data_IF_896918355927
#
_entry.id   IF_896918355927
#
_cell.length_a   1.000
_cell.length_b   1.000
_cell.length_c   1.000
_cell.angle_alpha   90.00
_cell.angle_beta   90.00
_cell.angle_gamma   90.00
#
_symmetry.space_group_name_H-M   'P 1'
#
loop_
_entity.id
_entity.type
_entity.pdbx_description
1 polymer ?
#
# COMPACT_ATOMS: atom_id res chain seq x y z
N UNK A 1 52.21 37.85 77.63
CA UNK A 1 52.37 36.79 76.84
C UNK A 1 51.22 36.07 76.10
N UNK A 2 50.87 35.78 75.25
CA UNK A 2 49.77 35.39 74.67
C UNK A 2 49.96 34.95 73.63
N UNK A 3 50.00 33.21 73.67
CA UNK A 3 49.80 32.07 72.77
C UNK A 3 48.53 32.20 71.70
N UNK A 4 48.81 32.48 70.70
CA UNK A 4 48.07 32.11 69.40
C UNK A 4 48.26 30.46 68.75
N UNK A 5 46.79 30.41 69.02
CA UNK A 5 46.63 28.96 68.74
C UNK A 5 46.09 29.02 67.39
N UNK A 6 47.01 28.11 66.44
CA UNK A 6 46.40 27.84 64.63
C UNK A 6 45.77 27.20 64.37
N UNK A 7 44.31 27.52 64.13
CA UNK A 7 43.09 26.18 63.61
C UNK A 7 43.61 25.71 62.39
N UNK A 8 43.75 24.73 62.21
CA UNK A 8 44.02 23.90 60.45
C UNK A 8 42.43 23.49 60.29
N UNK A 9 41.91 24.08 59.28
CA UNK A 9 40.70 23.53 58.70
C UNK A 9 41.18 23.10 57.51
N UNK A 10 40.86 21.62 57.79
CA UNK A 10 40.45 20.47 56.58
C UNK A 10 39.50 20.55 55.95
N UNK A 11 39.80 20.90 54.46
CA UNK A 11 38.74 21.26 53.38
C UNK A 11 38.45 20.00 53.03
N UNK A 12 37.67 19.23 53.61
CA UNK A 12 36.72 17.82 53.07
C UNK A 12 36.01 18.09 51.90
N UNK A 13 36.63 18.02 50.48
CA UNK A 13 36.06 17.84 49.49
C UNK A 13 35.20 16.74 48.76
N UNK A 14 33.86 17.02 49.46
CA UNK A 14 32.77 15.77 48.93
C UNK A 14 32.63 15.66 47.43
N UNK A 15 33.38 14.73 46.99
CA UNK A 15 33.00 14.07 45.59
C UNK A 15 31.80 13.23 45.48
N UNK A 16 30.93 14.28 45.52
CA UNK A 16 29.65 13.92 44.83
C UNK A 16 29.64 13.30 43.29
N UNK A 17 28.92 11.81 43.37
CA UNK A 17 28.65 11.19 41.99
C UNK A 17 28.13 11.88 41.39
N UNK A 18 28.30 12.02 39.93
CA UNK A 18 27.78 12.17 39.08
C UNK A 18 26.98 11.39 38.43
N UNK A 19 25.67 10.93 38.92
CA UNK A 19 24.35 10.46 38.41
C UNK A 19 24.26 10.64 36.82
N UNK A 20 24.96 10.07 36.01
CA UNK A 20 24.12 10.40 34.13
C UNK A 20 23.39 10.14 33.94
N UNK A 21 22.05 10.54 34.10
CA UNK A 21 20.95 10.46 33.77
C UNK A 21 21.40 9.92 32.51
N UNK A 22 21.60 8.41 32.11
CA UNK A 22 21.20 8.36 30.62
C UNK A 22 19.40 7.88 30.39
N UNK A 23 19.26 8.92 29.72
CA UNK A 23 17.71 8.93 29.22
C UNK A 23 17.97 7.83 28.14
N UNK A 24 17.42 7.26 28.24
CA UNK A 24 16.71 6.20 27.78
C UNK A 24 15.50 6.44 26.84
N UNK A 25 16.02 7.29 25.48
CA UNK A 25 14.62 7.57 25.13
C UNK A 25 13.82 6.63 24.65
N UNK A 26 12.48 5.90 25.20
CA UNK A 26 11.75 4.43 25.16
C UNK A 26 10.78 5.53 23.67
N UNK A 27 11.55 5.66 22.70
CA UNK A 27 10.59 5.47 21.24
C UNK A 27 9.59 4.53 21.34
N UNK A 28 8.36 4.65 22.22
CA UNK A 28 7.11 3.85 21.84
C UNK A 28 6.86 2.96 20.45
N UNK A 29 7.32 1.61 20.49
CA UNK A 29 7.05 0.69 19.97
C UNK A 29 5.94 1.42 18.40
N UNK A 30 6.39 1.31 17.01
CA UNK A 30 5.20 1.41 16.37
C UNK A 30 4.16 0.71 16.22
N UNK A 31 2.70 1.06 17.19
CA UNK A 31 1.62 0.44 17.28
C UNK A 31 1.35 0.03 15.94
N UNK A 32 1.26 -1.35 15.27
CA UNK A 32 0.95 -1.92 14.28
C UNK A 32 -0.57 -0.90 14.21
N UNK A 33 -0.74 -0.09 13.28
CA UNK A 33 -2.49 0.20 13.21
C UNK A 33 -3.20 -0.62 11.98
N UNK A 34 -4.14 -1.59 12.66
CA UNK A 34 -5.36 -2.19 11.62
C UNK A 34 -6.07 -1.43 11.02
N UNK A 35 -6.57 -1.33 9.93
CA UNK A 35 -7.26 -0.35 8.97
C UNK A 35 -8.43 -1.57 8.31
N UNK A 36 -9.28 -0.93 8.50
CA UNK A 36 -10.96 -1.29 7.84
C UNK A 36 -11.55 -0.31 6.74
N UNK A 37 -11.84 -0.48 5.79
CA UNK A 37 -12.06 0.13 4.74
C UNK A 37 -13.71 -0.66 3.83
N UNK A 38 -14.60 0.13 3.54
CA UNK A 38 -15.50 -0.29 3.06
C UNK A 38 -15.66 0.23 1.68
N UNK A 39 -16.61 -0.34 0.76
CA UNK A 39 -16.60 0.02 -0.89
C UNK A 39 -16.97 1.47 -0.73
N UNK A 40 -17.59 1.75 -0.42
CA UNK A 40 -18.48 2.68 0.06
C UNK A 40 -17.97 3.77 0.41
N UNK A 41 -16.91 3.67 0.81
CA UNK A 41 -15.72 4.83 1.53
C UNK A 41 -15.01 5.27 0.46
N UNK A 42 -14.33 4.66 -0.60
CA UNK A 42 -13.18 4.33 -1.29
C UNK A 42 -13.85 4.30 -2.71
N UNK A 43 -14.91 4.21 -3.09
CA UNK A 43 -15.34 3.92 -4.61
C UNK A 43 -15.44 5.55 -5.37
N UNK A 44 -14.80 5.42 -6.46
CA UNK A 44 -14.61 6.45 -6.86
C UNK A 44 -15.06 6.06 -8.76
N UNK A 45 -15.84 6.80 -9.18
CA UNK A 45 -16.05 6.74 -10.95
C UNK A 45 -14.77 7.25 -11.43
N UNK A 46 -14.11 6.35 -12.26
CA UNK A 46 -13.13 7.05 -13.77
C UNK A 46 -13.37 6.24 -14.61
N UNK A 47 -12.80 6.61 -15.62
CA UNK A 47 -12.25 5.74 -16.77
C UNK A 47 -11.39 4.51 -16.64
N UNK A 48 -11.85 3.49 -17.72
CA UNK A 48 -11.16 2.15 -17.80
C UNK A 48 -9.46 3.09 -17.94
N UNK A 49 -8.49 2.29 -17.40
CA UNK A 49 -7.37 2.05 -17.42
C UNK A 49 -6.53 1.67 -18.54
N UNK A 50 -6.26 2.89 -19.76
CA UNK A 50 -5.81 2.00 -21.39
C UNK A 50 -6.47 1.72 -22.16
N UNK A 51 -7.75 1.73 -21.59
CA UNK A 51 -9.02 1.29 -22.61
C UNK A 51 -10.40 2.16 -22.80
N UNK A 52 -10.57 3.55 -21.53
CA UNK A 52 -11.67 3.60 -21.50
C UNK A 52 -12.72 2.86 -21.20
N UNK A 53 -14.41 3.94 -21.42
CA UNK A 53 -15.13 3.16 -20.61
C UNK A 53 -15.56 3.67 -19.49
N UNK A 54 -16.51 3.38 -18.96
CA UNK A 54 -17.32 3.59 -17.68
C UNK A 54 -16.64 2.82 -16.57
N UNK A 55 -16.18 3.21 -15.94
CA UNK A 55 -15.66 2.18 -14.69
C UNK A 55 -15.63 2.50 -12.84
N UNK A 56 -16.04 1.64 -12.23
CA UNK A 56 -15.99 2.29 -10.72
C UNK A 56 -14.57 1.56 -10.19
N UNK A 57 -13.46 2.11 -9.76
CA UNK A 57 -12.58 1.82 -8.88
C UNK A 57 -12.71 2.33 -7.43
N UNK A 58 -12.35 1.05 -6.99
CA UNK A 58 -12.23 0.94 -5.21
C UNK A 58 -10.72 0.76 -4.92
N UNK A 59 -9.85 1.88 -4.68
CA UNK A 59 -9.07 2.03 -4.08
C UNK A 59 -8.33 1.63 -2.40
N UNK A 60 -8.73 0.05 -2.18
CA UNK A 60 -8.03 0.28 -0.24
C UNK A 60 -6.76 0.86 -0.07
N UNK A 61 -7.07 1.11 0.87
CA UNK A 61 -5.46 1.84 1.87
C UNK A 61 -4.83 2.68 1.08
N UNK A 62 -5.44 3.10 0.08
CA UNK A 62 -4.61 4.05 -0.77
C UNK A 62 -3.74 4.95 -0.02
N UNK A 63 -4.29 5.27 0.89
CA UNK A 63 -3.59 6.12 2.36
C UNK A 63 -2.70 5.65 3.54
N UNK A 64 -2.56 4.35 3.56
CA UNK A 64 -2.00 3.54 4.65
C UNK A 64 -0.43 3.64 4.33
N UNK A 65 0.09 4.41 5.29
CA UNK A 65 1.67 4.65 5.64
C UNK A 65 2.62 3.63 4.92
N UNK A 66 3.33 3.55 4.08
CA UNK A 66 4.34 2.29 3.84
C UNK A 66 4.06 1.24 3.14
N UNK A 67 2.63 1.26 2.98
CA UNK A 67 1.86 -0.16 2.02
C UNK A 67 2.91 -0.06 0.80
N UNK A 68 3.38 -1.06 0.28
CA UNK A 68 3.50 -1.07 -0.87
C UNK A 68 2.74 -1.90 -1.62
N UNK A 69 1.95 -3.00 -0.71
CA UNK A 69 1.07 -3.84 -1.88
C UNK A 69 -0.14 -3.06 -2.41
N UNK A 70 -0.62 -2.80 -3.49
CA UNK A 70 -1.56 -2.39 -3.65
C UNK A 70 -2.74 -3.10 -3.69
N UNK A 71 -4.40 -3.29 -3.51
CA UNK A 71 -5.41 -4.16 -3.19
C UNK A 71 -6.44 -2.35 -3.59
N UNK A 72 -6.85 -3.36 -4.59
CA UNK A 72 -7.97 -2.94 -5.60
C UNK A 72 -9.07 -3.59 -6.01
N UNK A 73 -10.49 -3.24 -5.82
CA UNK A 73 -11.42 -3.97 -6.72
C UNK A 73 -11.84 -2.52 -7.70
N UNK A 74 -12.41 -3.48 -8.83
CA UNK A 74 -12.95 -2.16 -9.90
C UNK A 74 -13.97 -3.24 -10.67
N UNK A 75 -15.32 -2.20 -10.97
CA UNK A 75 -16.06 -2.65 -11.68
C UNK A 75 -16.09 -2.23 -12.86
N UNK A 76 -15.88 -3.27 -14.15
CA UNK A 76 -16.19 -2.53 -15.48
C UNK A 76 -17.36 -2.74 -16.22
N UNK A 77 -17.83 -1.49 -16.07
CA UNK A 77 -19.27 -1.29 -16.60
C UNK A 77 -19.59 -2.07 -18.17
N UNK A 78 -20.69 -1.78 -18.74
CA UNK A 78 -21.46 -2.23 -20.23
C UNK A 78 -20.02 -1.78 -21.01
N UNK A 79 -19.47 -2.41 -21.60
CA UNK A 79 -18.47 -2.48 -22.77
C UNK A 79 -17.35 -1.71 -21.99
N UNK A 80 -16.82 -1.38 -20.71
CA UNK A 80 -15.72 -0.98 -20.11
C UNK A 80 -14.57 -1.47 -20.31
N UNK A 81 -13.00 -1.70 -20.45
CA UNK A 81 -11.85 -2.22 -20.42
C UNK A 81 -11.19 -1.51 -20.04
N UNK A 82 -10.04 -2.37 -19.44
CA UNK A 82 -8.89 -1.79 -18.65
C UNK A 82 -8.16 -2.61 -20.45
N UNK A 83 -7.31 -1.61 -20.76
CA UNK A 83 -6.90 -1.89 -22.64
C UNK A 83 -5.48 -2.55 -22.38
N UNK A 84 -5.29 -2.72 -23.99
CA UNK A 84 -4.22 -3.71 -23.52
C UNK A 84 -2.85 -3.05 -23.49
N UNK A 85 -2.22 -3.58 -22.23
CA UNK A 85 -0.83 -2.78 -22.09
C UNK A 85 0.09 -3.88 -21.98
N UNK A 86 1.12 -3.62 -21.71
CA UNK A 86 2.90 -3.81 -20.95
C UNK A 86 2.49 -4.38 -19.65
N UNK A 87 3.09 -5.19 -19.14
CA UNK A 87 3.08 -5.16 -17.43
C UNK A 87 4.63 -5.14 -17.11
N UNK A 88 5.10 -4.19 -15.72
CA UNK A 88 5.99 -4.30 -15.54
C UNK A 88 6.42 -5.03 -14.11
N UNK A 89 5.23 -5.41 -13.58
CA UNK A 89 5.44 -5.89 -11.82
C UNK A 89 4.61 -6.97 -12.26
N UNK A 90 4.54 -8.17 -11.29
CA UNK A 90 3.13 -9.20 -11.60
C UNK A 90 2.34 -8.51 -10.59
N UNK A 91 1.56 -8.88 -11.44
CA UNK A 91 -0.38 -8.15 -11.28
C UNK A 91 -1.37 -9.18 -11.21
N UNK A 92 -1.95 -9.46 -10.42
CA UNK A 92 -2.82 -10.59 -10.58
C UNK A 92 -4.40 -9.89 -10.36
N UNK A 93 -5.18 -10.58 -11.56
CA UNK A 93 -6.97 -10.22 -11.45
C UNK A 93 -7.18 -11.56 -10.82
N UNK A 94 -8.23 -11.35 -10.08
CA UNK A 94 -9.55 -12.36 -9.75
C UNK A 94 -10.64 -11.75 -10.19
N UNK A 95 -11.50 -12.47 -11.02
CA UNK A 95 -13.05 -12.01 -11.35
C UNK A 95 -13.90 -12.92 -10.12
N UNK A 96 -14.17 -12.11 -9.95
CA UNK A 96 -15.56 -11.94 -8.59
C UNK A 96 -16.80 -12.13 -9.21
N UNK A 97 -17.22 -11.02 -10.57
CA UNK A 97 -18.68 -11.46 -11.04
C UNK A 97 -18.64 -10.91 -12.52
N UNK A 98 -19.59 -11.51 -13.31
CA UNK A 98 -19.63 -10.93 -14.09
C UNK A 98 -18.74 -11.32 -15.72
N UNK A 99 -18.68 -11.21 -17.26
CA UNK A 99 -17.80 -11.95 -17.80
C UNK A 99 -17.04 -11.03 -18.53
N UNK A 100 -15.99 -11.44 -18.47
CA UNK A 100 -14.64 -10.41 -19.42
C UNK A 100 -14.04 -11.32 -21.08
N UNK A 101 -13.63 -10.34 -21.53
CA UNK A 101 -12.92 -11.44 -22.78
C UNK A 101 -11.70 -10.38 -22.51
N UNK A 102 -10.43 -11.81 -21.98
CA UNK A 102 -9.42 -11.30 -21.61
C UNK A 102 -8.30 -11.87 -23.15
N UNK A 103 -7.25 -10.35 -23.29
CA UNK A 103 -6.16 -10.70 -24.35
C UNK A 103 -4.94 -10.99 -23.63
N UNK A 104 -4.32 -11.93 -23.76
CA UNK A 104 -3.16 -12.13 -22.66
C UNK A 104 -2.06 -13.02 -23.94
N UNK A 105 -0.74 -11.86 -24.36
CA UNK A 105 0.40 -12.03 -24.73
C UNK A 105 -0.17 -12.21 -26.20
N UNK A 106 -1.33 -11.62 -26.64
CA UNK A 106 -1.56 -11.62 -27.81
C UNK A 106 -2.88 -12.63 -28.04
N UNK A 107 -3.34 -13.65 -27.18
CA UNK A 107 -4.03 -14.84 -27.31
C UNK A 107 -5.70 -14.27 -26.33
N UNK A 108 -6.67 -14.71 -26.84
CA UNK A 108 -8.09 -14.46 -26.04
C UNK A 108 -8.53 -15.04 -25.65
N UNK A 109 -9.50 -15.12 -24.61
CA UNK A 109 -10.08 -16.33 -24.17
C UNK A 109 -11.28 -15.13 -23.32
N UNK A 110 -12.09 -16.02 -23.13
CA UNK A 110 -13.81 -15.22 -21.88
C UNK A 110 -13.28 -16.29 -20.86
N UNK A 111 -13.51 -15.38 -19.97
CA UNK A 111 -13.06 -15.23 -18.32
C UNK A 111 -14.24 -15.41 -17.29
N UNK A 112 -14.37 -15.83 -16.34
CA UNK A 112 -15.74 -15.22 -15.44
C UNK A 112 -15.11 -15.96 -14.24
N UNK A 113 -16.02 -15.74 -13.25
CA UNK A 113 -15.95 -15.83 -11.20
C UNK A 113 -15.38 -16.84 -11.36
N UNK A 114 -14.95 -16.63 -9.98
CA UNK A 114 -13.38 -17.15 -10.03
C UNK A 114 -12.08 -17.88 -10.57
N UNK A 115 -11.93 -16.68 -11.47
CA UNK A 115 -10.53 -17.00 -12.29
C UNK A 115 -9.90 -16.29 -11.87
N UNK A 116 -8.35 -16.76 -11.97
CA UNK A 116 -7.60 -16.21 -11.37
C UNK A 116 -6.46 -15.80 -12.35
N UNK A 117 -5.98 -14.79 -12.64
CA UNK A 117 -5.00 -14.56 -13.93
C UNK A 117 -3.88 -13.79 -13.34
N UNK A 118 -2.54 -14.38 -13.94
CA UNK A 118 -1.05 -13.65 -13.18
C UNK A 118 -0.88 -13.11 -14.30
N UNK A 119 -0.58 -11.92 -14.51
CA UNK A 119 0.37 -11.55 -15.36
C UNK A 119 1.72 -11.30 -15.10
N UNK A 120 2.89 -11.21 -15.72
CA UNK A 120 3.97 -11.23 -15.10
C UNK A 120 4.80 -10.42 -16.01
N UNK A 121 5.87 -9.32 -15.23
CA UNK A 121 6.72 -8.52 -16.06
C UNK A 121 7.22 -8.85 -17.62
N UNK A 122 7.08 -8.14 -18.16
CA UNK A 122 7.47 -7.90 -19.66
C UNK A 122 6.44 -8.76 -20.81
N UNK A 123 4.73 -9.38 -19.71
CA UNK A 123 3.68 -9.78 -20.71
C UNK A 123 2.82 -8.88 -20.84
N UNK A 124 1.76 -8.97 -21.34
CA UNK A 124 0.96 -7.68 -21.75
C UNK A 124 -0.28 -8.80 -21.76
N UNK A 125 -1.52 -7.29 -21.42
CA UNK A 125 -2.69 -8.26 -21.18
C UNK A 125 -3.80 -6.62 -21.29
N UNK A 126 -5.13 -7.00 -21.26
CA UNK A 126 -5.78 -6.59 -21.41
C UNK A 126 -7.21 -7.29 -21.13
N UNK A 127 -8.48 -6.54 -20.59
CA UNK A 127 -9.54 -7.01 -19.93
C UNK A 127 -10.66 -5.89 -20.31
N UNK A 128 -11.58 -6.57 -21.15
CA UNK A 128 -12.96 -5.93 -22.13
C UNK A 128 -14.28 -6.72 -21.13
N UNK A 129 -15.43 -5.83 -20.28
CA UNK A 129 -16.45 -6.54 -20.20
C UNK A 129 -17.19 -6.98 -21.53
N UNK A 130 -17.73 -8.21 -20.90
CA UNK A 130 -18.56 -8.61 -21.98
C UNK A 130 -19.79 -9.23 -21.56
N UNK A 131 -20.82 -9.52 -22.42
CA UNK A 131 -22.24 -9.59 -21.32
C UNK A 131 -22.98 -8.97 -20.68
N UNK A 132 -24.07 -9.40 -19.95
CA UNK A 132 -24.96 -7.97 -19.67
C UNK A 132 -24.47 -7.47 -18.33
N UNK A 133 -24.03 -8.43 -17.37
CA UNK A 133 -23.21 -7.58 -16.08
C UNK A 133 -22.48 -6.71 -16.10
N UNK A 134 -21.49 -5.85 -14.88
CA UNK A 134 -20.45 -5.76 -14.77
C UNK A 134 -19.44 -6.31 -14.14
N UNK A 135 -18.48 -6.50 -15.15
CA UNK A 135 -17.19 -7.38 -14.96
C UNK A 135 -16.61 -6.50 -13.86
N UNK A 136 -16.58 -7.75 -12.44
CA UNK A 136 -15.98 -6.94 -11.06
C UNK A 136 -14.73 -8.02 -10.83
N UNK A 137 -14.05 -7.25 -10.48
CA UNK A 137 -12.25 -7.94 -10.51
C UNK A 137 -11.97 -7.38 -9.17
N UNK A 138 -10.80 -8.49 -8.54
CA UNK A 138 -9.86 -7.38 -7.29
C UNK A 138 -8.62 -7.93 -8.39
N UNK A 139 -7.95 -6.72 -8.14
CA UNK A 139 -6.26 -6.29 -8.40
C UNK A 139 -5.32 -5.97 -7.70
N UNK A 140 -4.70 -7.57 -7.66
CA UNK A 140 -3.67 -7.10 -6.74
C UNK A 140 -2.07 -6.98 -7.28
N UNK A 141 -1.09 -6.04 -6.98
CA UNK A 141 0.34 -6.01 -7.16
C UNK A 141 1.00 -5.17 -6.48
N UNK A 142 2.51 -5.38 -6.04
CA UNK A 142 3.50 -4.50 -5.55
C UNK A 142 3.84 -3.36 -6.16
N UNK A 143 3.37 -2.29 -5.31
CA UNK A 143 3.78 -0.77 -6.17
C UNK A 143 5.75 -0.81 -5.92
N UNK A 144 6.32 -0.93 -7.27
CA UNK A 144 7.33 -0.49 -7.63
C UNK A 144 8.08 0.95 -6.44
N UNK A 145 9.01 0.79 -5.56
CA UNK A 145 9.71 1.95 -4.82
C UNK A 145 9.97 3.14 -5.50
N UNK A 146 9.96 3.27 -6.85
CA UNK A 146 10.63 4.46 -7.61
C UNK A 146 8.83 5.83 -7.74
N UNK A 147 7.91 4.96 -7.34
CA UNK A 147 6.84 6.63 -8.02
C UNK A 147 6.20 7.00 -6.32
N UNK A 148 6.61 7.58 -5.58
CA UNK A 148 5.92 8.45 -4.44
C UNK A 148 6.24 9.85 -5.21
N UNK A 149 5.69 10.81 -5.90
CA UNK A 149 5.59 12.17 -6.48
C UNK A 149 5.98 12.95 -5.64
N UNK A 150 7.12 13.77 -5.47
CA UNK A 150 7.47 14.56 -4.30
C UNK A 150 5.73 15.33 -5.05
#
# INVERSE_FOLDING_TARGET
MLRIAVAGGVCLCLLLPRLSRGGSSLVPPLQASSLIEHDTAVATQQPGPHGGGKTTAYSFFARAPDLQLVFRKRALHHGAAIGYHRQEEDEIYYIVSGTGELTLNGARSVVGPGTAILTRPGSSHGLRQVGPDDLVIIIVYQQSSGVRGR
#
